data_IF_271091813327
#
_entry.id   IF_271091813327
#
_cell.length_a   1.000
_cell.length_b   1.000
_cell.length_c   1.000
_cell.angle_alpha   90.00
_cell.angle_beta   90.00
_cell.angle_gamma   90.00
#
_symmetry.space_group_name_H-M   'P 1'
#
loop_
_entity.id
_entity.type
_entity.pdbx_description
1 polymer ?
#
# COMPACT_ATOMS: atom_id res chain seq x y z
N UNK A 1 1.21 -34.64 -63.41
CA UNK A 1 2.21 -33.08 -62.45
C UNK A 1 1.13 -32.49 -62.59
N UNK A 2 1.05 -32.61 -60.46
CA UNK A 2 0.71 -31.90 -59.98
C UNK A 2 0.85 -30.34 -59.45
N UNK A 3 0.15 -29.74 -59.97
CA UNK A 3 0.89 -28.24 -59.36
C UNK A 3 0.20 -28.07 -57.84
N UNK A 4 1.49 -27.34 -57.42
CA UNK A 4 1.45 -26.79 -55.91
C UNK A 4 0.85 -25.70 -55.43
N UNK A 5 -0.01 -25.62 -54.51
CA UNK A 5 -0.12 -25.12 -53.57
C UNK A 5 0.19 -23.37 -53.01
N UNK A 6 -0.38 -22.21 -53.84
CA UNK A 6 -0.54 -21.09 -53.52
C UNK A 6 -1.19 -20.80 -52.39
N UNK A 7 -1.72 -22.06 -51.68
CA UNK A 7 -2.50 -21.41 -50.39
C UNK A 7 -1.66 -21.94 -49.06
N UNK A 8 -0.88 -22.01 -49.55
CA UNK A 8 0.12 -22.65 -48.03
C UNK A 8 0.90 -21.45 -47.72
N UNK A 9 0.80 -20.64 -48.99
CA UNK A 9 1.96 -19.09 -48.54
C UNK A 9 1.29 -18.17 -47.78
N UNK A 10 -0.16 -18.29 -48.11
CA UNK A 10 -0.87 -17.08 -48.00
C UNK A 10 -1.18 -17.68 -46.51
N UNK A 11 -1.65 -18.60 -45.68
CA UNK A 11 -1.34 -19.19 -44.65
C UNK A 11 -0.73 -18.95 -43.53
N UNK A 12 0.82 -19.24 -44.33
CA UNK A 12 2.25 -18.61 -43.40
C UNK A 12 1.78 -17.34 -43.34
N UNK A 13 1.73 -16.38 -44.41
CA UNK A 13 1.84 -15.08 -44.19
C UNK A 13 0.90 -14.44 -43.50
N UNK A 14 -0.15 -14.78 -42.85
CA UNK A 14 -1.12 -14.40 -41.85
C UNK A 14 -1.14 -14.84 -40.51
N UNK A 15 -0.25 -16.10 -40.86
CA UNK A 15 0.31 -16.64 -39.39
C UNK A 15 1.33 -15.70 -39.06
N UNK A 16 2.38 -15.29 -39.73
CA UNK A 16 3.73 -14.02 -39.40
C UNK A 16 2.62 -13.06 -39.18
N UNK A 17 2.26 -12.76 -39.77
CA UNK A 17 1.26 -11.16 -39.06
C UNK A 17 0.53 -11.44 -37.75
N UNK A 18 -0.32 -12.17 -37.51
CA UNK A 18 -0.79 -12.68 -36.32
C UNK A 18 0.68 -12.81 -35.32
N UNK A 19 1.31 -13.57 -35.31
CA UNK A 19 2.41 -13.55 -34.54
C UNK A 19 3.29 -12.33 -33.99
N UNK A 20 3.40 -11.25 -35.33
CA UNK A 20 3.65 -9.80 -35.53
C UNK A 20 2.99 -9.43 -34.71
N UNK A 21 1.78 -9.30 -34.34
CA UNK A 21 1.01 -8.37 -33.71
C UNK A 21 0.91 -8.71 -32.33
N UNK A 22 0.44 -10.25 -31.95
CA UNK A 22 0.88 -10.79 -30.75
C UNK A 22 1.87 -10.07 -30.14
N UNK A 23 3.45 -9.58 -30.80
CA UNK A 23 4.55 -9.42 -30.16
C UNK A 23 4.16 -8.27 -30.04
N UNK A 24 4.01 -7.64 -30.91
CA UNK A 24 3.50 -5.52 -30.26
C UNK A 24 2.64 -5.80 -29.82
N UNK A 25 1.47 -6.28 -29.40
CA UNK A 25 0.57 -6.53 -28.50
C UNK A 25 1.57 -6.74 -26.62
N UNK A 26 2.32 -7.19 -27.20
CA UNK A 26 3.00 -8.03 -25.77
C UNK A 26 4.37 -6.88 -25.43
N UNK A 27 4.94 -6.24 -26.36
CA UNK A 27 6.24 -5.18 -25.91
C UNK A 27 5.03 -3.81 -25.92
N UNK A 28 3.45 -3.74 -25.86
CA UNK A 28 3.04 -2.46 -25.32
C UNK A 28 2.40 -2.84 -24.11
N UNK A 29 1.87 -4.00 -24.10
CA UNK A 29 1.80 -4.27 -22.29
C UNK A 29 3.00 -4.18 -21.86
N UNK A 30 3.80 -4.53 -21.82
CA UNK A 30 5.01 -4.67 -21.45
C UNK A 30 5.76 -3.48 -20.57
N UNK A 31 5.49 -2.35 -22.03
CA UNK A 31 5.95 -1.01 -22.06
C UNK A 31 5.02 0.17 -20.88
N UNK A 32 3.65 -0.66 -20.82
CA UNK A 32 2.77 -0.29 -19.55
C UNK A 32 3.16 -0.25 -18.26
N UNK A 33 3.53 -1.37 -18.00
CA UNK A 33 4.26 -2.28 -17.12
C UNK A 33 5.11 -1.38 -16.57
N UNK A 34 6.24 -1.71 -17.66
CA UNK A 34 7.37 -0.98 -16.90
C UNK A 34 7.47 0.84 -16.60
N UNK A 35 6.24 1.00 -17.80
CA UNK A 35 6.32 2.68 -17.48
C UNK A 35 6.01 3.12 -16.03
N UNK A 36 4.76 2.09 -15.07
CA UNK A 36 4.38 2.03 -13.95
C UNK A 36 4.78 1.80 -12.98
N UNK A 37 5.68 0.91 -13.41
CA UNK A 37 7.13 0.10 -12.15
C UNK A 37 8.14 1.49 -12.29
N UNK A 38 8.62 1.77 -13.10
CA UNK A 38 9.46 3.57 -13.34
C UNK A 38 9.11 4.12 -12.14
N UNK A 39 7.48 4.43 -11.85
CA UNK A 39 7.14 5.46 -11.13
C UNK A 39 7.14 4.80 -9.46
N UNK A 40 7.39 3.50 -9.11
CA UNK A 40 8.19 3.26 -7.75
C UNK A 40 9.65 3.24 -7.89
N UNK A 41 9.96 4.16 -6.94
CA UNK A 41 11.68 4.55 -6.44
C UNK A 41 11.81 2.96 -5.41
N UNK A 42 12.19 2.24 -6.40
CA UNK A 42 13.02 1.30 -5.91
C UNK A 42 14.64 1.33 -5.48
N UNK A 43 14.70 2.32 -4.35
CA UNK A 43 15.73 2.82 -3.89
C UNK A 43 16.36 1.05 -3.29
N UNK A 44 17.46 0.38 -4.61
CA UNK A 44 18.44 -0.75 -4.03
C UNK A 44 19.35 -0.14 -3.26
N UNK A 45 18.99 0.45 -2.26
CA UNK A 45 19.90 0.55 -0.79
C UNK A 45 20.37 -1.01 -0.42
N UNK A 46 21.19 -1.36 -0.57
CA UNK A 46 21.72 -2.56 0.50
C UNK A 46 21.26 -1.95 1.69
N UNK A 47 20.35 -2.46 2.33
CA UNK A 47 19.96 -2.32 3.89
C UNK A 47 20.63 -3.12 4.56
N UNK A 48 21.57 -4.30 4.05
CA UNK A 48 23.12 -4.36 4.67
C UNK A 48 24.18 -3.89 5.17
N UNK A 49 24.33 -2.97 3.98
CA UNK A 49 25.44 -2.00 4.25
C UNK A 49 24.87 -0.18 5.33
N UNK A 50 23.60 -0.06 5.39
CA UNK A 50 22.57 0.60 6.43
C UNK A 50 22.79 -0.04 8.09
N UNK A 51 22.88 0.80 8.83
CA UNK A 51 23.16 -0.20 10.72
C UNK A 51 21.69 -0.62 10.50
N UNK A 52 21.20 -1.66 10.17
CA UNK A 52 19.67 -2.22 10.69
C UNK A 52 20.37 -2.91 11.91
N UNK A 53 19.72 -2.73 12.94
CA UNK A 53 19.92 -3.28 13.88
C UNK A 53 18.99 -4.86 14.49
N UNK A 54 19.61 -5.61 14.09
CA UNK A 54 19.21 -6.96 13.40
C UNK A 54 18.87 -7.38 14.93
N UNK A 55 18.17 -8.19 15.90
CA UNK A 55 18.04 -8.80 16.81
C UNK A 55 18.62 -10.26 16.72
N UNK A 56 19.98 -11.01 17.23
CA UNK A 56 20.73 -12.28 16.64
C UNK A 56 19.87 -12.57 17.09
N UNK A 57 19.03 -12.60 18.65
CA UNK A 57 18.85 -13.55 19.52
C UNK A 57 17.58 -13.80 18.52
N UNK A 58 16.52 -13.57 18.06
CA UNK A 58 14.99 -13.44 17.63
C UNK A 58 15.01 -14.55 16.59
N UNK A 59 13.87 -15.34 16.91
CA UNK A 59 13.61 -16.80 16.51
C UNK A 59 13.44 -16.87 14.73
N UNK A 60 14.77 -17.04 13.75
CA UNK A 60 14.74 -17.03 12.91
C UNK A 60 13.30 -17.91 12.22
N UNK A 61 12.46 -17.18 11.84
CA UNK A 61 11.27 -17.43 11.05
C UNK A 61 11.62 -18.32 9.50
N UNK A 62 11.94 -19.05 9.30
CA UNK A 62 12.39 -20.34 8.61
C UNK A 62 10.88 -20.04 7.42
N UNK A 63 10.51 -20.17 6.42
CA UNK A 63 9.51 -19.97 5.54
C UNK A 63 8.57 -19.09 5.76
N UNK A 64 9.28 -18.00 6.22
CA UNK A 64 8.07 -16.73 5.90
C UNK A 64 9.55 -15.30 5.88
N UNK A 65 8.75 -14.54 4.77
CA UNK A 65 9.11 -13.46 4.47
C UNK A 65 8.85 -12.03 5.35
N UNK A 66 9.28 -11.30 5.98
CA UNK A 66 8.54 -9.87 6.82
C UNK A 66 8.57 -8.72 6.40
N UNK A 67 7.81 -7.95 6.09
CA UNK A 67 8.06 -6.40 5.60
C UNK A 67 7.72 -5.55 6.98
N UNK A 68 8.31 -4.40 7.03
CA UNK A 68 7.49 -3.06 7.74
C UNK A 68 7.00 -2.37 6.89
N UNK A 69 5.75 -1.78 6.69
CA UNK A 69 5.04 -0.97 6.12
C UNK A 69 5.08 0.30 6.84
N UNK A 70 5.00 1.26 6.21
CA UNK A 70 4.96 2.78 7.06
C UNK A 70 4.33 3.40 6.02
N UNK A 71 3.49 3.91 5.96
CA UNK A 71 2.37 5.61 5.92
C UNK A 71 2.69 6.37 6.12
N UNK A 72 3.02 7.26 5.65
CA UNK A 72 4.07 8.82 5.57
C UNK A 72 2.61 10.01 5.55
N UNK A 73 2.28 10.94 6.58
CA UNK A 73 1.61 11.78 6.50
C UNK A 73 2.79 12.58 6.09
N UNK A 74 2.83 12.88 4.49
CA UNK A 74 3.52 13.86 3.92
C UNK A 74 2.54 14.52 2.82
N UNK A 75 2.75 15.78 3.04
CA UNK A 75 1.71 16.96 2.39
C UNK A 75 2.67 18.08 1.68
N UNK A 76 4.40 17.81 1.41
CA UNK A 76 5.07 19.12 0.87
C UNK A 76 5.64 18.18 -0.37
N UNK A 77 5.70 18.65 -1.88
CA UNK A 77 6.29 18.03 -2.80
C UNK A 77 7.92 17.74 -2.93
N UNK A 78 8.20 19.05 -2.18
CA UNK A 78 9.25 19.07 -2.30
C UNK A 78 10.13 18.76 -1.13
N UNK A 79 9.80 18.43 0.40
CA UNK A 79 10.65 17.54 0.94
C UNK A 79 10.70 16.14 0.71
N UNK A 80 11.84 15.72 1.72
CA UNK A 80 12.42 13.74 1.84
C UNK A 80 11.38 13.88 2.48
N UNK A 81 10.77 12.35 2.03
CA UNK A 81 10.34 11.30 2.81
C UNK A 81 11.03 10.90 4.03
N UNK A 82 12.01 11.18 4.19
CA UNK A 82 13.03 10.92 5.45
C UNK A 82 13.14 11.31 6.83
N UNK A 83 11.90 12.34 6.66
CA UNK A 83 11.98 13.59 8.20
C UNK A 83 10.60 13.55 8.89
N UNK A 84 9.39 12.59 8.51
CA UNK A 84 8.28 12.61 8.83
C UNK A 84 8.06 11.19 9.46
N UNK A 85 6.88 11.55 10.41
CA UNK A 85 6.52 10.56 11.27
C UNK A 85 5.09 9.67 10.40
N UNK A 86 5.87 8.43 10.80
CA UNK A 86 5.05 7.45 10.15
C UNK A 86 3.73 7.20 11.02
N UNK A 87 2.53 7.66 10.27
CA UNK A 87 1.00 7.63 10.88
C UNK A 87 0.41 6.33 10.98
N UNK A 88 1.12 5.31 10.26
CA UNK A 88 0.42 3.97 9.81
C UNK A 88 2.03 3.04 10.23
N UNK A 89 2.18 1.96 10.83
CA UNK A 89 3.44 0.86 11.30
C UNK A 89 2.59 -0.45 10.91
N UNK A 90 2.87 -0.94 10.09
CA UNK A 90 1.98 -2.18 10.05
C UNK A 90 3.31 -3.76 9.68
N UNK A 91 3.67 -4.48 10.55
CA UNK A 91 4.10 -5.68 10.24
C UNK A 91 3.58 -6.72 9.10
N UNK A 92 3.86 -7.04 7.52
CA UNK A 92 2.99 -8.16 6.94
C UNK A 92 4.32 -9.43 7.03
N UNK A 93 3.62 -10.34 7.64
CA UNK A 93 4.20 -11.78 7.34
C UNK A 93 3.93 -12.64 6.62
N UNK A 94 4.20 -12.72 5.38
CA UNK A 94 3.86 -13.75 4.26
C UNK A 94 4.69 -15.15 4.30
N UNK A 95 4.24 -15.94 4.31
CA UNK A 95 4.03 -17.40 4.36
C UNK A 95 4.66 -18.06 3.15
N UNK A 96 5.91 -18.48 2.94
CA UNK A 96 6.50 -18.39 1.11
C UNK A 96 5.62 -19.59 0.71
N UNK A 97 5.47 -20.59 1.26
CA UNK A 97 4.35 -21.66 0.82
C UNK A 97 2.85 -21.37 0.39
N UNK A 98 2.12 -20.93 1.43
CA UNK A 98 1.18 -21.02 1.45
C UNK A 98 0.33 -20.04 1.12
N UNK A 99 1.54 -18.66 0.87
CA UNK A 99 1.12 -17.30 0.60
C UNK A 99 0.19 -16.42 1.68
N UNK A 100 -0.19 -17.12 2.31
CA UNK A 100 -1.17 -16.60 3.46
C UNK A 100 -0.04 -15.14 3.98
N UNK A 101 -1.22 -13.72 4.75
CA UNK A 101 -0.31 -12.87 5.06
C UNK A 101 -0.85 -12.93 6.43
N UNK A 102 -0.45 -12.11 6.87
CA UNK A 102 -0.24 -12.02 8.51
C UNK A 102 -0.34 -10.53 8.83
N UNK A 103 -0.87 -9.15 9.15
CA UNK A 103 -0.52 -8.45 9.37
C UNK A 103 -0.82 -7.99 10.89
N UNK A 104 0.25 -7.32 11.48
CA UNK A 104 0.79 -6.67 13.20
C UNK A 104 0.34 -5.40 12.73
N UNK A 105 -0.19 -4.61 13.08
CA UNK A 105 -0.62 -3.07 13.36
C UNK A 105 0.09 -2.59 14.71
N UNK A 106 1.54 -1.94 14.89
CA UNK A 106 1.86 -1.11 15.89
C UNK A 106 1.64 0.30 16.02
N UNK A 107 0.54 0.16 17.11
CA UNK A 107 -0.10 1.37 17.57
C UNK A 107 0.77 2.96 17.01
N UNK A 108 0.97 3.83 16.23
CA UNK A 108 1.71 4.99 16.32
C UNK A 108 2.12 5.91 17.81
N UNK A 109 1.48 5.65 18.63
CA UNK A 109 1.63 6.62 19.80
C UNK A 109 2.21 5.19 20.77
N UNK A 110 2.48 4.19 20.82
CA UNK A 110 3.33 3.27 21.64
C UNK A 110 4.82 3.68 22.06
N UNK A 111 4.98 3.59 23.31
CA UNK A 111 6.29 4.13 23.93
C UNK A 111 6.81 2.95 23.57
N UNK A 112 7.98 2.88 22.98
CA UNK A 112 8.99 2.13 22.71
C UNK A 112 10.30 3.24 22.40
N UNK A 113 11.29 1.78 22.50
CA UNK A 113 13.04 2.46 22.70
C UNK A 113 13.11 2.75 20.93
N UNK A 114 12.96 4.47 20.15
CA UNK A 114 13.12 4.39 19.34
C UNK A 114 14.71 4.92 18.32
N UNK A 115 15.63 4.61 19.66
CA UNK A 115 16.67 4.73 19.55
C UNK A 115 17.42 4.98 20.51
N UNK A 116 18.67 4.39 20.21
CA UNK A 116 19.95 4.40 21.29
C UNK A 116 19.63 4.65 22.84
N UNK A 117 18.50 3.88 23.48
CA UNK A 117 18.30 3.59 24.77
C UNK A 117 16.77 5.12 25.06
N UNK A 118 16.60 5.52 23.76
CA UNK A 118 15.53 6.78 24.09
C UNK A 118 14.20 6.37 23.64
N UNK A 119 13.50 6.35 24.82
CA UNK A 119 12.17 5.89 24.85
C UNK A 119 11.23 7.31 24.27
N UNK A 120 10.47 6.78 22.88
CA UNK A 120 9.41 7.88 22.48
C UNK A 120 8.48 7.11 21.87
N UNK A 121 7.13 7.92 21.22
CA UNK A 121 6.15 7.34 20.41
C UNK A 121 7.04 6.69 18.89
N UNK A 122 6.36 5.51 19.06
CA UNK A 122 7.05 4.40 17.86
C UNK A 122 6.88 5.58 16.47
N UNK A 123 5.67 6.25 15.94
CA UNK A 123 6.13 6.62 14.49
C UNK A 123 6.82 7.83 14.78
N UNK A 124 7.44 8.57 15.69
CA UNK A 124 9.31 9.04 15.97
C UNK A 124 10.38 8.52 15.26
N UNK A 125 10.58 7.48 15.23
CA UNK A 125 11.51 6.56 14.56
C UNK A 125 11.71 7.00 13.44
N UNK A 126 10.56 6.95 12.59
CA UNK A 126 10.85 7.09 11.18
C UNK A 126 11.24 8.53 10.90
N UNK A 127 11.11 9.73 11.53
CA UNK A 127 11.41 10.84 11.69
C UNK A 127 12.43 11.31 12.09
N UNK A 128 13.46 10.21 13.39
CA UNK A 128 14.74 10.12 14.27
C UNK A 128 15.84 9.56 12.86
N UNK A 129 15.29 8.84 12.11
CA UNK A 129 16.83 8.32 11.38
C UNK A 129 16.05 7.59 10.14
N UNK A 130 14.63 7.94 9.35
CA UNK A 130 14.07 7.67 8.59
C UNK A 130 14.30 5.73 8.70
N UNK A 131 13.58 4.96 7.51
CA UNK A 131 12.96 3.62 7.62
C UNK A 131 13.99 2.78 8.32
N UNK A 132 15.16 2.81 7.94
CA UNK A 132 16.66 2.11 8.98
C UNK A 132 16.39 2.21 10.49
N UNK A 133 16.26 3.38 10.56
CA UNK A 133 15.68 3.43 12.25
C UNK A 133 14.29 3.16 12.43
N UNK A 134 13.42 3.34 11.70
CA UNK A 134 12.38 2.72 12.05
C UNK A 134 12.22 1.28 12.24
N UNK A 135 12.55 0.82 11.04
CA UNK A 135 12.89 -0.71 11.15
C UNK A 135 13.91 -1.74 12.59
N UNK A 136 14.82 -0.73 13.04
CA UNK A 136 15.48 -1.32 13.49
C UNK A 136 14.78 -0.78 15.28
N UNK A 137 13.91 0.00 15.19
CA UNK A 137 13.37 0.74 16.46
C UNK A 137 12.00 -1.14 16.67
N UNK A 138 11.53 -1.31 15.24
CA UNK A 138 10.78 -2.67 15.45
C UNK A 138 11.40 -3.86 15.84
N UNK A 139 12.12 -3.99 15.59
CA UNK A 139 13.80 -5.07 15.68
C UNK A 139 13.96 -5.00 17.02
N UNK A 140 14.38 -4.07 17.89
CA UNK A 140 14.53 -4.02 19.09
C UNK A 140 13.57 -4.56 20.05
N UNK A 141 12.33 -3.67 20.04
CA UNK A 141 11.32 -3.72 20.96
C UNK A 141 10.33 -4.71 20.53
N UNK A 142 10.14 -5.63 19.47
CA UNK A 142 9.54 -6.72 19.15
C UNK A 142 10.34 -8.16 19.26
N UNK A 143 11.82 -7.87 19.09
CA UNK A 143 12.70 -9.59 18.97
C UNK A 143 12.15 -9.62 17.20
N UNK A 144 12.17 -8.97 16.25
CA UNK A 144 12.06 -9.44 15.28
C UNK A 144 13.34 -9.05 14.22
N UNK A 145 13.18 -9.59 13.11
CA UNK A 145 14.42 -10.11 12.43
C UNK A 145 13.96 -9.42 10.86
N UNK A 146 12.93 -7.61 10.67
CA UNK A 146 12.96 -7.40 9.27
C UNK A 146 14.03 -6.93 8.58
N UNK A 147 14.58 -7.03 7.08
CA UNK A 147 15.70 -6.22 6.87
C UNK A 147 15.14 -5.34 5.42
N UNK A 148 13.81 -5.27 5.20
CA UNK A 148 12.84 -4.63 4.32
C UNK A 148 11.56 -4.45 4.88
N UNK A 149 11.54 -3.16 3.85
CA UNK A 149 10.26 -2.37 4.08
C UNK A 149 9.81 -1.57 2.83
N UNK A 150 8.81 -1.05 3.29
CA UNK A 150 7.92 -0.72 2.16
C UNK A 150 7.09 0.86 2.83
N UNK A 151 7.56 2.24 2.28
CA UNK A 151 7.17 3.42 2.60
C UNK A 151 6.43 3.86 1.72
N UNK A 152 5.00 4.53 1.65
CA UNK A 152 4.30 5.14 1.06
C UNK A 152 3.75 6.28 1.70
N UNK A 153 3.16 7.34 0.80
CA UNK A 153 2.40 8.32 1.25
C UNK A 153 0.86 8.14 0.44
N UNK A 154 0.49 9.35 0.89
CA UNK A 154 -1.15 9.64 0.12
C UNK A 154 -1.34 9.26 -1.36
N UNK A 155 -0.31 9.99 -1.81
CA UNK A 155 -0.12 9.58 -3.23
C UNK A 155 0.15 8.53 -4.21
N UNK A 156 0.72 7.81 -3.43
CA UNK A 156 1.51 6.16 -3.95
C UNK A 156 0.04 5.54 -3.50
N UNK A 157 -0.46 5.42 -2.69
CA UNK A 157 -1.60 4.76 -2.02
C UNK A 157 -2.71 4.73 -2.65
N UNK A 158 -3.35 6.42 -3.01
CA UNK A 158 -3.96 6.60 -4.26
C UNK A 158 -3.42 6.03 -5.52
N UNK A 159 -2.61 5.98 -5.97
CA UNK A 159 -2.10 5.54 -7.01
C UNK A 159 -2.15 3.55 -7.40
N UNK A 160 -1.54 2.98 -6.26
CA UNK A 160 -1.81 1.79 -5.86
C UNK A 160 -3.24 1.25 -6.06
N UNK A 161 -4.33 1.95 -5.22
CA UNK A 161 -5.66 1.58 -5.34
C UNK A 161 -6.31 1.40 -6.82
N UNK A 162 -6.03 2.76 -7.71
CA UNK A 162 -6.45 3.37 -8.71
C UNK A 162 -5.65 1.64 -9.85
N UNK A 163 -4.62 1.92 -9.47
CA UNK A 163 -4.04 0.70 -10.46
C UNK A 163 -4.88 -0.64 -10.27
N UNK A 164 -4.84 -1.27 -9.37
CA UNK A 164 -5.65 -2.30 -8.84
C UNK A 164 -6.78 -2.29 -9.23
N UNK A 165 -7.50 -1.02 -9.99
CA UNK A 165 -9.04 -0.94 -10.14
C UNK A 165 -9.75 -0.58 -9.01
N UNK A 166 -9.27 -0.27 -8.17
CA UNK A 166 -10.20 0.08 -7.12
C UNK A 166 -10.28 -1.04 -6.28
N UNK A 167 -11.27 -0.62 -4.89
CA UNK A 167 -11.61 -2.12 -3.80
C UNK A 167 -12.93 -1.76 -3.50
N UNK A 168 -13.61 -2.89 -3.16
CA UNK A 168 -14.56 -3.34 -2.39
C UNK A 168 -14.78 -3.45 -1.34
N UNK A 169 -15.43 -2.43 -0.76
CA UNK A 169 -15.08 -2.08 1.01
C UNK A 169 -16.75 -2.20 1.48
N UNK A 170 -17.02 -3.11 2.43
CA UNK A 170 -18.29 -2.53 3.27
C UNK A 170 -18.37 -1.53 4.38
N UNK A 171 -19.33 -0.46 4.24
CA UNK A 171 -19.16 0.83 4.34
C UNK A 171 -21.03 1.19 5.07
N UNK A 172 -20.43 1.56 6.97
CA UNK A 172 -21.28 2.26 7.47
C UNK A 172 -22.11 3.47 6.81
N UNK A 173 -23.03 4.08 7.35
CA UNK A 173 -23.84 5.13 7.30
C UNK A 173 -22.25 6.33 7.47
N UNK A 174 -21.92 6.58 8.95
CA UNK A 174 -21.20 7.03 9.50
C UNK A 174 -19.77 7.12 8.79
N UNK A 175 -19.11 6.02 8.45
CA UNK A 175 -18.13 6.05 7.55
C UNK A 175 -18.31 6.68 6.04
N UNK A 176 -19.27 6.56 5.55
CA UNK A 176 -19.93 7.07 3.97
C UNK A 176 -19.60 8.52 4.36
N UNK A 177 -20.13 9.09 5.56
CA UNK A 177 -20.45 10.70 6.08
C UNK A 177 -18.87 11.24 5.98
N UNK A 178 -18.08 10.58 6.92
CA UNK A 178 -16.49 10.73 7.48
C UNK A 178 -15.63 10.66 5.89
N UNK A 179 -15.76 9.93 5.39
CA UNK A 179 -14.92 9.18 3.91
C UNK A 179 -15.11 10.46 3.02
N UNK A 180 -16.32 10.71 2.70
CA UNK A 180 -16.63 12.08 1.70
C UNK A 180 -16.32 13.19 2.17
N UNK A 181 -16.21 13.35 3.64
CA UNK A 181 -15.64 14.89 4.06
C UNK A 181 -14.15 14.36 3.75
N UNK A 182 -13.08 13.86 3.96
CA UNK A 182 -11.54 13.26 3.87
C UNK A 182 -11.82 13.25 2.07
N UNK A 183 -12.46 13.15 1.42
CA UNK A 183 -12.32 12.75 -0.13
C UNK A 183 -11.64 13.98 -0.36
N UNK A 184 -12.38 15.46 0.22
CA UNK A 184 -11.96 16.92 -0.29
C UNK A 184 -10.43 16.64 -0.06
N UNK A 185 -10.19 17.06 1.06
CA UNK A 185 -8.66 17.38 1.51
C UNK A 185 -7.49 16.35 0.69
N UNK A 186 -7.85 15.03 0.54
CA UNK A 186 -7.09 13.94 -0.37
C UNK A 186 -7.63 14.14 -1.61
N UNK A 187 -8.25 14.44 -2.47
CA UNK A 187 -8.50 15.18 -3.36
C UNK A 187 -7.37 16.30 -3.94
N UNK A 188 -7.47 17.12 -3.12
CA UNK A 188 -6.67 18.33 -3.37
C UNK A 188 -5.14 18.54 -3.37
N UNK A 189 -4.84 17.64 -2.11
CA UNK A 189 -3.35 17.07 -1.85
C UNK A 189 -2.39 16.32 -2.80
N UNK A 190 -3.63 15.05 -3.62
CA UNK A 190 -2.76 14.62 -4.40
C UNK A 190 -3.50 15.18 -6.21
N UNK A 191 -4.32 15.91 -6.02
CA UNK A 191 -4.78 16.23 -7.36
C UNK A 191 -5.63 15.19 -8.24
N UNK A 192 -6.22 13.95 -7.52
CA UNK A 192 -6.99 13.02 -8.09
C UNK A 192 -8.46 13.45 -8.00
N UNK A 193 -8.83 13.47 -8.85
CA UNK A 193 -10.68 12.85 -8.82
C UNK A 193 -11.57 11.87 -8.47
N UNK A 194 -12.64 12.34 -7.45
CA UNK A 194 -13.51 11.17 -7.05
C UNK A 194 -15.26 12.16 -7.65
N UNK A 195 -15.97 11.08 -6.91
CA UNK A 195 -17.17 11.32 -7.17
C UNK A 195 -17.74 10.72 -5.40
N UNK A 196 -18.61 11.56 -5.02
CA UNK A 196 -19.05 11.14 -3.34
C UNK A 196 -19.94 10.57 -3.71
N UNK A 197 -19.88 8.92 -2.42
CA UNK A 197 -20.75 8.01 -2.76
C UNK A 197 -22.67 8.93 -1.81
N UNK A 198 -23.38 8.25 -2.67
CA UNK A 198 -24.38 9.13 -2.03
C UNK A 198 -25.12 8.54 -0.78
N UNK A 199 -25.67 9.37 0.25
CA UNK A 199 -26.52 8.67 1.30
C UNK A 199 -26.98 7.46 1.16
N UNK A 200 -27.67 6.99 2.00
CA UNK A 200 -28.74 6.47 2.15
C UNK A 200 -29.96 6.84 2.76
N UNK A 201 -30.73 6.74 1.88
CA UNK A 201 -31.98 7.76 2.02
C UNK A 201 -33.47 6.44 2.00
N UNK A 202 -34.17 6.13 3.56
CA UNK A 202 -33.92 6.69 4.65
C UNK A 202 -33.06 6.90 5.45
N UNK A 203 -32.07 7.45 6.49
CA UNK A 203 -30.76 7.38 7.08
C UNK A 203 -30.96 6.24 7.96
N UNK A 204 -30.64 5.07 8.39
CA UNK A 204 -30.47 3.97 9.20
C UNK A 204 -31.01 4.67 10.49
N UNK A 205 -31.21 3.50 11.15
CA UNK A 205 -31.21 3.72 13.22
C UNK A 205 -30.00 3.96 13.52
N UNK A 206 -29.39 2.44 13.05
CA UNK A 206 -27.65 2.48 13.60
C UNK A 206 -26.94 2.81 12.41
N UNK A 207 -26.07 4.10 12.51
CA UNK A 207 -25.28 4.67 11.75
C UNK A 207 -23.74 4.02 11.75
N UNK A 208 -23.45 3.18 12.61
CA UNK A 208 -22.31 2.40 12.53
C UNK A 208 -22.89 0.53 11.61
N UNK A 209 -23.35 0.54 11.57
CA UNK A 209 -24.07 -0.93 10.72
C UNK A 209 -23.66 -0.77 9.69
N UNK A 210 -23.22 -1.60 8.98
CA UNK A 210 -23.08 -2.14 7.28
C UNK A 210 -24.00 -1.89 6.69
N UNK A 211 -24.26 -0.42 5.33
CA UNK A 211 -24.89 -0.61 4.75
C UNK A 211 -24.85 -1.01 3.79
N UNK A 212 -24.24 -1.23 2.55
CA UNK A 212 -23.77 -1.66 1.48
C UNK A 212 -22.13 -2.16 1.39
N UNK A 213 -21.75 -2.72 0.49
CA UNK A 213 -20.56 -2.99 -0.11
C UNK A 213 -20.28 -1.74 -1.34
N UNK A 214 -18.98 -0.79 -1.58
CA UNK A 214 -18.89 -0.20 -2.66
C UNK A 214 -17.85 -0.16 -3.30
N UNK A 215 -17.80 0.34 -4.18
CA UNK A 215 -16.71 0.11 -4.75
C UNK A 215 -15.74 1.43 -4.95
N UNK A 216 -14.71 1.92 -4.07
CA UNK A 216 -13.88 3.02 -3.84
C UNK A 216 -12.70 2.85 -5.17
N UNK A 217 -12.62 4.25 -5.50
CA UNK A 217 -11.01 4.61 -6.25
C UNK A 217 -10.11 4.85 -5.14
N UNK A 218 -9.01 5.18 -5.65
CA UNK A 218 -7.88 5.35 -4.59
C UNK A 218 -7.85 6.68 -3.45
N UNK A 219 -8.81 7.61 -4.01
CA UNK A 219 -9.20 9.08 -3.56
C UNK A 219 -10.00 8.11 -2.33
N UNK A 220 -10.92 7.64 -2.48
CA UNK A 220 -11.83 7.50 -1.29
C UNK A 220 -11.33 5.93 -0.56
N UNK A 221 -10.45 5.08 -1.10
CA UNK A 221 -9.88 4.01 -0.03
C UNK A 221 -8.68 5.05 1.01
N UNK A 222 -7.91 6.29 0.46
CA UNK A 222 -7.27 6.79 0.80
C UNK A 222 -7.54 7.26 2.14
N UNK A 223 -8.99 7.84 2.12
CA UNK A 223 -9.69 8.90 2.61
C UNK A 223 -10.41 7.87 3.93
N UNK A 224 -10.99 6.33 3.32
CA UNK A 224 -11.19 5.78 4.53
C UNK A 224 -10.41 5.51 5.28
N UNK A 225 -8.90 5.20 5.02
CA UNK A 225 -8.00 4.79 5.61
C UNK A 225 -7.60 6.07 7.41
N UNK A 226 -8.27 6.83 6.84
CA UNK A 226 -8.17 8.71 7.40
C UNK A 226 -9.13 8.48 8.07
N UNK A 227 -10.15 7.67 8.55
CA UNK A 227 -11.58 8.26 9.52
C UNK A 227 -10.98 8.01 10.94
N UNK A 228 -11.28 9.15 11.84
CA UNK A 228 -10.96 9.07 12.89
C UNK A 228 -12.33 9.22 13.86
N UNK A 229 -13.21 9.61 13.51
CA UNK A 229 -14.68 10.27 13.81
C UNK A 229 -15.54 9.16 13.97
N UNK A 230 -15.62 8.20 14.03
CA UNK A 230 -16.23 7.14 14.40
C UNK A 230 -16.44 6.23 16.24
N UNK A 231 -17.31 5.27 16.55
CA UNK A 231 -17.12 5.13 17.72
C UNK A 231 -15.59 4.45 18.05
N UNK A 232 -15.26 3.64 17.07
CA UNK A 232 -13.80 2.94 17.22
C UNK A 232 -12.72 3.96 17.43
N UNK A 233 -12.94 5.53 17.38
CA UNK A 233 -11.63 6.26 17.32
C UNK A 233 -10.33 5.80 16.39
N UNK A 234 -9.33 5.75 17.25
CA UNK A 234 -8.15 5.54 16.52
C UNK A 234 -8.07 3.78 16.02
N UNK A 235 -8.42 3.47 17.22
CA UNK A 235 -8.53 2.04 16.69
C UNK A 235 -9.26 1.37 15.53
N UNK A 236 -10.49 2.22 15.45
CA UNK A 236 -11.46 1.24 14.03
C UNK A 236 -10.17 2.53 13.06
N UNK A 237 -9.78 3.35 13.26
CA UNK A 237 -8.54 3.77 11.86
C UNK A 237 -7.68 2.74 11.49
N UNK A 238 -6.90 2.16 12.99
CA UNK A 238 -6.02 1.02 12.31
C UNK A 238 -6.86 -0.53 12.35
N UNK A 239 -7.88 -0.73 12.37
CA UNK A 239 -8.58 -1.74 11.54
C UNK A 239 -9.08 -1.58 10.35
N UNK A 240 -9.57 0.00 9.93
CA UNK A 240 -10.19 0.58 8.49
C UNK A 240 -8.34 0.01 7.47
N UNK A 241 -7.45 0.29 8.11
CA UNK A 241 -6.07 0.31 7.19
C UNK A 241 -5.32 -1.19 7.13
N UNK A 242 -6.06 -1.83 7.62
CA UNK A 242 -6.08 -3.85 7.38
C UNK A 242 -7.45 -4.47 6.74
N UNK A 243 -8.35 -3.95 6.60
CA UNK A 243 -9.41 -3.92 5.39
C UNK A 243 -9.15 -3.96 4.24
#
# INVERSE_FOLDING_TARGET
MSKPRKKSKKILFILEIVVLLLFIGGLFVYGQISAKLDKIDIQETDLADQDIVTNDQAPQMTGYTTYALFGLDHRSKNEKLNTENSDTIIIASINNDTKAVKLVSVYRDTLLNVKDDTYSKANSAYAFGGPTNAVSMLNTNLDLNITDYVAIDFNALVTVVDCLGGLDIPLSYAEIVHMNNYCVETSEETGKSYTPIELPDPKPEDEEAIVDTYHLNGVQATSYCRIRYTASLDMGRTERQRR
#
